data_IF_488614230728
#
_entry.id   IF_488614230728
#
_cell.length_a   1.000
_cell.length_b   1.000
_cell.length_c   1.000
_cell.angle_alpha   90.00
_cell.angle_beta   90.00
_cell.angle_gamma   90.00
#
_symmetry.space_group_name_H-M   'P 1'
#
loop_
_entity.id
_entity.type
_entity.pdbx_description
1 polymer ?
#
# COMPACT_ATOMS: atom_id res chain seq x y z
N UNK A 1 -2.81 -13.42 34.40
CA UNK A 1 -3.21 -13.69 33.78
C UNK A 1 -3.81 -12.41 32.95
N UNK A 2 -3.20 -11.08 33.69
CA UNK A 2 -3.67 -9.82 32.71
C UNK A 2 -2.20 -8.76 31.77
N UNK A 3 -1.20 -9.39 31.54
CA UNK A 3 0.30 -8.92 31.59
C UNK A 3 -0.03 -9.15 29.60
N UNK A 4 -0.62 -10.30 29.20
CA UNK A 4 -0.47 -10.86 28.26
C UNK A 4 -1.46 -10.52 27.39
N UNK A 5 -2.53 -9.37 27.77
CA UNK A 5 -3.75 -9.21 26.36
C UNK A 5 -3.09 -7.75 26.46
N UNK A 6 -2.35 -6.50 27.31
CA UNK A 6 -1.06 -5.37 26.92
C UNK A 6 -0.57 -5.93 25.93
N UNK A 7 0.11 -6.99 25.86
CA UNK A 7 1.32 -7.26 25.19
C UNK A 7 0.58 -7.65 23.63
N UNK A 8 -0.35 -8.41 24.00
CA UNK A 8 -1.16 -8.85 22.27
C UNK A 8 -1.82 -7.42 21.70
N UNK A 9 -2.18 -6.53 22.01
CA UNK A 9 -2.80 -5.50 21.90
C UNK A 9 -1.85 -4.57 21.01
N UNK A 10 -0.70 -4.68 21.35
CA UNK A 10 0.47 -3.75 20.74
C UNK A 10 1.02 -4.50 19.51
N UNK A 11 1.02 -5.59 19.32
CA UNK A 11 1.10 -6.48 18.50
C UNK A 11 0.13 -6.63 16.98
N UNK A 12 -1.28 -6.50 17.53
CA UNK A 12 -2.09 -6.51 16.61
C UNK A 12 -2.45 -5.43 15.74
N UNK A 13 -2.10 -3.81 16.68
CA UNK A 13 -2.49 -2.79 16.20
C UNK A 13 -1.68 -2.46 14.42
N UNK A 14 -0.63 -2.61 14.42
CA UNK A 14 0.19 -2.39 13.33
C UNK A 14 -0.63 -3.03 11.61
N UNK A 15 -1.42 -4.43 12.48
CA UNK A 15 -2.12 -5.11 11.44
C UNK A 15 -3.51 -4.57 11.07
N UNK A 16 -3.96 -4.06 12.18
CA UNK A 16 -5.52 -2.86 11.96
C UNK A 16 -5.17 -1.63 11.19
N UNK A 17 -4.38 -0.80 11.13
CA UNK A 17 -3.81 -0.09 10.43
C UNK A 17 -3.45 -0.39 8.95
N UNK A 18 -3.03 -1.57 9.00
CA UNK A 18 -2.59 -1.99 7.48
C UNK A 18 -3.76 -2.19 6.93
N UNK A 19 -5.21 -2.97 7.31
CA UNK A 19 -6.19 -3.01 7.08
C UNK A 19 -7.10 -1.87 6.82
N UNK A 20 -7.13 -0.70 7.14
CA UNK A 20 -7.50 0.40 7.35
C UNK A 20 -6.98 1.05 5.91
N UNK A 21 -5.61 0.84 5.68
CA UNK A 21 -4.95 1.65 4.47
C UNK A 21 -5.58 0.67 3.60
N UNK A 22 -5.08 -0.67 3.46
CA UNK A 22 -5.80 -1.12 2.55
C UNK A 22 -7.47 -0.96 1.86
N UNK A 23 -8.08 -1.02 2.89
CA UNK A 23 -9.67 -0.35 2.59
C UNK A 23 -9.89 0.62 2.19
N UNK A 24 -8.96 1.36 2.78
CA UNK A 24 -8.86 2.90 2.01
C UNK A 24 -8.87 3.62 0.64
N UNK A 25 -7.68 2.38 0.50
CA UNK A 25 -6.98 2.75 -0.76
C UNK A 25 -8.22 2.36 -2.16
N UNK A 26 -8.54 0.77 -1.44
CA UNK A 26 -9.34 -0.26 -2.44
C UNK A 26 -10.70 0.94 -2.49
N UNK A 27 -11.29 1.69 -1.52
CA UNK A 27 -12.54 2.54 -1.46
C UNK A 27 -12.24 3.84 -2.39
N UNK A 28 -11.26 4.20 -1.81
CA UNK A 28 -10.62 5.67 -2.96
C UNK A 28 -10.35 4.97 -3.97
N UNK A 29 -9.64 3.96 -4.81
CA UNK A 29 -9.81 3.56 -6.34
C UNK A 29 -11.27 3.56 -6.82
N UNK A 30 -12.24 2.37 -5.78
CA UNK A 30 -13.48 2.43 -6.52
C UNK A 30 -14.18 3.50 -6.70
N UNK A 31 -14.16 4.61 -5.81
CA UNK A 31 -15.21 6.04 -5.83
C UNK A 31 -14.31 6.62 -7.05
N UNK A 32 -13.31 6.95 -7.71
CA UNK A 32 -12.52 7.57 -8.73
C UNK A 32 -12.79 6.94 -9.87
N UNK A 33 -12.94 5.54 -9.84
CA UNK A 33 -13.32 5.12 -11.17
C UNK A 33 -14.55 4.98 -11.64
N UNK A 34 -15.56 4.82 -10.08
CA UNK A 34 -16.70 5.21 -10.78
C UNK A 34 -17.19 6.91 -11.13
N UNK A 35 -16.42 7.33 -10.95
CA UNK A 35 -16.38 9.03 -11.15
C UNK A 35 -15.90 9.69 -12.18
N UNK A 36 -15.21 8.20 -13.07
CA UNK A 36 -14.60 8.62 -14.51
C UNK A 36 -13.43 9.68 -14.51
N UNK A 37 -12.36 9.95 -13.01
CA UNK A 37 -11.57 10.52 -12.89
C UNK A 37 -10.56 9.45 -12.67
N UNK A 38 -10.52 8.29 -12.58
CA UNK A 38 -9.27 7.58 -12.68
C UNK A 38 -9.15 7.46 -13.88
N UNK A 39 -7.98 8.27 -14.37
CA UNK A 39 -7.42 8.64 -15.50
C UNK A 39 -7.13 7.38 -16.33
N UNK A 40 -7.69 6.61 -17.37
CA UNK A 40 -7.21 5.26 -18.26
C UNK A 40 -6.53 5.88 -19.19
N UNK A 41 -5.03 5.19 -19.15
CA UNK A 41 -3.97 5.26 -20.30
C UNK A 41 -5.32 4.72 -21.55
N UNK A 42 -4.58 5.72 -22.77
CA UNK A 42 -5.75 5.25 -24.20
C UNK A 42 -5.04 3.92 -24.46
N UNK A 43 -4.04 3.09 -24.52
CA UNK A 43 -3.46 1.79 -24.46
C UNK A 43 -3.31 1.27 -23.66
N UNK A 44 -3.90 0.05 -23.81
CA UNK A 44 -3.82 -1.40 -23.20
C UNK A 44 -2.49 -1.39 -22.24
N UNK A 45 -1.31 -1.26 -23.61
CA UNK A 45 -0.10 -1.57 -22.74
C UNK A 45 0.27 -0.35 -21.65
N UNK A 46 0.17 0.72 -21.96
CA UNK A 46 0.28 2.08 -20.56
C UNK A 46 -0.60 1.83 -19.47
N UNK A 47 -1.72 1.01 -19.93
CA UNK A 47 -2.76 0.68 -18.79
C UNK A 47 -2.04 -0.55 -17.89
N UNK A 48 -1.76 -1.81 -18.73
CA UNK A 48 -1.15 -2.80 -17.58
C UNK A 48 0.04 -2.19 -16.97
N UNK A 49 0.70 -1.52 -17.54
CA UNK A 49 2.41 -0.58 -16.59
C UNK A 49 1.93 0.11 -15.65
N UNK A 50 0.39 0.91 -15.70
CA UNK A 50 -0.34 1.68 -14.58
C UNK A 50 -0.67 0.66 -13.81
N UNK A 51 -1.35 -0.16 -13.67
CA UNK A 51 -1.99 -1.43 -12.92
C UNK A 51 -0.85 -2.20 -12.38
N UNK A 52 0.39 -2.42 -12.69
CA UNK A 52 1.24 -3.05 -12.34
C UNK A 52 2.35 -1.90 -11.18
N UNK A 53 2.22 -0.45 -11.04
CA UNK A 53 2.27 0.70 -10.32
C UNK A 53 1.89 0.43 -8.96
N UNK A 54 0.69 -0.46 -8.61
CA UNK A 54 0.19 -0.86 -7.62
C UNK A 54 1.01 -1.91 -6.28
N UNK A 55 1.23 -2.77 -7.32
CA UNK A 55 1.77 -4.12 -6.57
C UNK A 55 3.08 -3.69 -6.49
N UNK A 56 4.00 -2.89 -7.40
CA UNK A 56 5.30 -2.04 -7.69
C UNK A 56 5.28 -1.35 -6.22
N UNK A 57 4.42 -0.49 -5.87
CA UNK A 57 4.52 0.01 -4.65
C UNK A 57 4.79 -0.78 -3.10
N UNK A 58 4.00 -1.56 -3.50
CA UNK A 58 3.67 -2.14 -2.01
C UNK A 58 5.28 -3.63 -2.41
N UNK A 59 5.59 -3.87 -2.95
CA UNK A 59 7.09 -4.54 -3.55
C UNK A 59 8.21 -4.01 -2.67
N UNK A 60 8.31 -2.25 -3.27
CA UNK A 60 8.92 -1.32 -3.08
C UNK A 60 8.76 -1.14 -1.30
N UNK A 61 7.70 -1.00 -0.79
CA UNK A 61 7.28 -0.57 0.52
C UNK A 61 7.68 -1.72 1.47
N UNK A 62 7.47 -3.30 1.28
CA UNK A 62 8.09 -3.95 1.82
C UNK A 62 9.35 -4.44 1.98
N UNK A 63 10.34 -4.15 0.83
CA UNK A 63 11.82 -3.86 0.48
C UNK A 63 12.54 -2.94 1.43
N UNK A 64 11.68 -1.58 1.61
CA UNK A 64 12.31 -0.88 2.49
C UNK A 64 11.93 -1.26 4.01
N UNK A 65 10.81 -1.90 4.51
CA UNK A 65 10.30 -2.51 5.27
C UNK A 65 11.67 -3.87 5.91
N UNK A 66 11.98 -4.37 4.99
CA UNK A 66 13.14 -5.77 5.17
C UNK A 66 14.27 -5.26 5.76
N UNK A 67 15.03 -3.52 4.86
CA UNK A 67 16.38 -3.18 5.35
C UNK A 67 16.01 -2.46 6.46
N UNK A 68 14.86 -1.93 7.50
CA UNK A 68 14.69 -1.62 8.37
C UNK A 68 14.45 -2.34 9.39
N UNK A 69 13.91 -4.02 9.45
CA UNK A 69 13.83 -4.97 9.78
C UNK A 69 15.18 -5.54 10.61
N UNK A 70 16.46 -5.45 9.47
CA UNK A 70 17.43 -6.02 10.05
C UNK A 70 18.09 -5.34 10.47
N UNK A 71 17.63 -3.80 11.09
CA UNK A 71 18.18 -3.05 12.24
C UNK A 71 17.69 -3.29 13.61
N UNK A 72 15.89 -3.84 13.32
CA UNK A 72 15.30 -3.53 14.46
C UNK A 72 14.57 -5.17 14.50
N UNK A 73 15.16 -5.99 14.82
CA UNK A 73 14.81 -7.77 14.78
C UNK A 73 13.23 -7.66 15.26
N UNK A 74 12.78 -7.35 16.49
CA UNK A 74 11.92 -7.46 17.42
C UNK A 74 10.68 -7.82 16.65
N UNK A 75 10.45 -7.14 15.81
CA UNK A 75 9.19 -6.53 14.80
C UNK A 75 8.93 -7.00 13.08
N UNK A 76 9.79 -7.99 12.91
CA UNK A 76 9.40 -8.43 11.55
C UNK A 76 8.29 -8.70 10.75
N UNK A 77 7.09 -8.83 11.32
CA UNK A 77 6.54 -9.26 11.14
C UNK A 77 5.73 -8.37 10.86
N UNK A 78 5.42 -7.47 11.90
CA UNK A 78 4.84 -6.13 11.57
C UNK A 78 5.18 -4.94 10.79
N UNK A 79 6.32 -5.20 10.79
CA UNK A 79 7.22 -4.17 10.23
C UNK A 79 7.07 -4.11 8.12
N UNK A 80 6.66 -5.82 8.40
CA UNK A 80 6.47 -6.24 6.64
C UNK A 80 5.27 -5.61 6.57
N UNK A 81 4.19 -5.62 7.20
CA UNK A 81 2.68 -5.63 6.74
C UNK A 81 2.62 -3.73 6.89
N UNK A 82 3.13 -3.03 7.91
CA UNK A 82 3.10 -1.90 7.67
C UNK A 82 4.14 -1.16 6.41
N UNK A 83 4.87 -1.29 5.78
CA UNK A 83 5.54 -1.46 4.77
C UNK A 83 4.84 -1.68 3.39
N UNK A 84 4.08 -2.89 3.15
CA UNK A 84 3.33 -3.14 2.30
C UNK A 84 2.31 -2.30 2.46
N UNK A 85 1.60 -1.64 3.58
CA UNK A 85 0.45 -0.68 3.74
C UNK A 85 1.19 0.76 3.09
N UNK A 86 2.17 0.76 3.30
CA UNK A 86 2.46 2.38 3.49
C UNK A 86 3.08 2.40 1.70
N UNK A 87 3.57 1.13 1.41
CA UNK A 87 4.13 1.13 0.11
C UNK A 87 3.05 1.25 -1.18
N UNK A 88 1.83 0.32 -0.51
CA UNK A 88 0.61 0.26 -1.48
C UNK A 88 -0.21 1.93 -1.20
N UNK A 89 0.13 2.71 -0.61
CA UNK A 89 -0.56 3.95 -0.68
C UNK A 89 0.22 5.13 -1.46
N UNK A 90 1.98 4.88 -1.52
CA UNK A 90 2.50 5.47 -2.44
C UNK A 90 2.24 5.05 -4.01
N UNK A 91 2.37 3.75 -4.22
CA UNK A 91 1.84 2.90 -4.83
C UNK A 91 0.69 3.43 -6.35
N UNK A 92 -0.44 3.77 -5.02
CA UNK A 92 -1.50 4.87 -5.49
C UNK A 92 -1.40 5.47 -5.99
N UNK A 93 -0.76 6.88 -5.09
CA UNK A 93 -0.27 8.32 -5.12
C UNK A 93 0.33 8.14 -6.68
N UNK A 94 0.92 7.39 -6.70
CA UNK A 94 1.86 7.04 -8.16
C UNK A 94 1.08 6.93 -9.23
N UNK A 95 -0.04 5.86 -9.22
CA UNK A 95 -0.79 5.68 -10.25
C UNK A 95 -1.89 6.62 -10.59
N UNK A 96 -2.01 7.40 -9.63
CA UNK A 96 -3.16 8.54 -9.70
C UNK A 96 -2.74 9.80 -10.67
N UNK A 97 -1.02 10.16 -10.09
CA UNK A 97 -0.48 10.62 -10.99
C UNK A 97 -0.13 10.39 -12.51
N UNK A 98 0.69 9.23 -12.96
CA UNK A 98 0.82 9.03 -13.91
C UNK A 98 -0.43 8.52 -14.91
N UNK A 99 -1.63 7.85 -13.85
CA UNK A 99 -2.92 7.96 -14.74
C UNK A 99 -3.28 9.57 -15.20
N UNK A 100 -2.92 10.90 -14.68
CA UNK A 100 -3.23 11.93 -14.85
C UNK A 100 -2.39 12.77 -15.43
N UNK A 101 -0.87 12.31 -16.13
CA UNK A 101 0.01 12.60 -16.82
C UNK A 101 -0.24 12.05 -18.29
N UNK A 102 -0.72 13.32 -18.69
CA UNK A 102 -1.38 12.93 -20.18
C UNK A 102 -0.24 11.70 -21.32
N UNK A 103 -0.50 11.19 -21.93
CA UNK A 103 0.45 10.39 -22.93
C UNK A 103 0.65 11.67 -24.24
N UNK A 104 1.80 12.17 -23.77
CA UNK A 104 2.19 13.42 -24.58
C UNK A 104 2.37 12.43 -25.75
#
# INVERSE_FOLDING_TARGET
MTGDVWNTAWTILPLIIVGIIAVFVVIRMKQKAKKGTLGRKKTKEAQSMLDSLIPLGMIAGVTVSIFIGIFFPGFFLSNIGLGAGIGLLGGYIAYEMYSRKRES
#
